data_IF_483536885420
#
_entry.id   IF_483536885420
#
_cell.length_a   1.000
_cell.length_b   1.000
_cell.length_c   1.000
_cell.angle_alpha   90.00
_cell.angle_beta   90.00
_cell.angle_gamma   90.00
#
_symmetry.space_group_name_H-M   'P 1'
#
loop_
_entity.id
_entity.type
_entity.pdbx_description
1 polymer ?
#
# COMPACT_ATOMS: atom_id res chain seq x y z
N UNK A 1 -10.45 -35.57 5.30
CA UNK A 1 -9.98 -36.09 7.17
C UNK A 1 -10.09 -34.71 7.69
N UNK A 2 -10.67 -34.20 8.55
CA UNK A 2 -11.05 -32.92 9.40
C UNK A 2 -9.89 -32.90 10.31
N UNK A 3 -9.29 -31.90 10.71
CA UNK A 3 -7.76 -31.74 11.94
C UNK A 3 -8.50 -31.59 13.19
N UNK A 4 -8.89 -32.34 13.42
CA UNK A 4 -9.66 -32.77 15.08
C UNK A 4 -8.27 -33.58 15.75
N UNK A 5 -7.68 -34.76 14.85
CA UNK A 5 -7.00 -35.75 15.38
C UNK A 5 -4.98 -35.10 15.74
N UNK A 6 -5.20 -33.90 15.09
CA UNK A 6 -3.88 -32.89 14.52
C UNK A 6 -3.45 -31.99 15.73
N UNK A 7 -4.39 -31.54 16.65
CA UNK A 7 -4.09 -30.73 17.48
C UNK A 7 -3.96 -32.19 18.88
N UNK A 8 -2.58 -32.50 19.25
CA UNK A 8 -2.43 -33.47 20.32
C UNK A 8 -3.19 -33.17 21.85
N UNK A 9 -4.27 -33.75 21.83
CA UNK A 9 -4.51 -34.29 22.86
C UNK A 9 -4.37 -34.63 24.57
N UNK A 10 -4.33 -33.23 25.33
CA UNK A 10 -3.40 -34.04 26.87
C UNK A 10 -4.70 -34.74 27.66
N UNK A 11 -4.11 -34.94 28.72
CA UNK A 11 -4.20 -36.02 29.67
C UNK A 11 -6.01 -35.98 29.62
N UNK A 12 -6.72 -34.67 29.63
CA UNK A 12 -8.19 -34.81 29.52
C UNK A 12 -9.11 -35.20 28.81
N UNK A 13 -8.57 -35.96 27.89
CA UNK A 13 -9.82 -36.21 26.69
C UNK A 13 -10.42 -37.46 27.20
N UNK A 14 -8.93 -38.71 27.90
CA UNK A 14 -9.96 -39.63 28.22
C UNK A 14 -11.05 -39.39 29.21
N UNK A 15 -10.85 -38.31 30.30
CA UNK A 15 -12.13 -37.90 31.27
C UNK A 15 -13.23 -37.44 30.62
N UNK A 16 -13.03 -36.48 29.42
CA UNK A 16 -14.19 -36.03 28.87
C UNK A 16 -14.53 -37.27 28.23
N UNK A 17 -14.54 -38.03 27.41
CA UNK A 17 -14.96 -39.09 26.80
C UNK A 17 -15.87 -39.94 27.49
N UNK A 18 -15.38 -40.14 29.02
CA UNK A 18 -15.87 -41.12 30.18
C UNK A 18 -16.87 -40.09 30.82
N UNK A 19 -17.32 -39.16 30.50
CA UNK A 19 -17.90 -38.37 31.43
C UNK A 19 -17.51 -38.07 32.77
N UNK A 20 -16.19 -37.55 33.39
CA UNK A 20 -15.66 -37.63 34.09
C UNK A 20 -16.01 -36.67 34.74
N UNK A 21 -15.55 -36.14 35.94
CA UNK A 21 -15.78 -34.85 36.60
C UNK A 21 -15.04 -33.76 36.00
N UNK A 22 -16.11 -32.13 35.93
CA UNK A 22 -15.41 -31.35 35.37
C UNK A 22 -14.38 -31.15 35.29
N UNK A 23 -13.19 -30.62 34.61
CA UNK A 23 -11.91 -30.73 34.66
C UNK A 23 -11.88 -29.10 35.04
N UNK A 24 -12.54 -27.74 34.72
CA UNK A 24 -12.52 -26.56 35.04
C UNK A 24 -12.54 -26.32 36.36
N UNK A 25 -11.45 -26.10 37.40
CA UNK A 25 -11.15 -25.73 38.44
C UNK A 25 -11.47 -24.18 39.07
N UNK A 26 -11.18 -23.05 38.28
CA UNK A 26 -11.70 -21.93 38.17
C UNK A 26 -12.57 -21.57 38.48
N UNK A 27 -13.80 -21.22 39.28
CA UNK A 27 -14.58 -20.60 39.38
C UNK A 27 -14.80 -19.74 38.35
N UNK A 28 -14.71 -18.96 38.20
CA UNK A 28 -14.90 -18.07 37.22
C UNK A 28 -15.09 -18.67 35.78
N UNK A 29 -14.05 -19.21 35.67
CA UNK A 29 -14.28 -19.79 34.04
C UNK A 29 -15.35 -20.90 34.16
N UNK A 30 -15.16 -21.89 34.94
CA UNK A 30 -16.24 -22.41 35.32
C UNK A 30 -17.57 -22.10 35.08
N UNK A 31 -17.67 -20.65 36.04
CA UNK A 31 -19.71 -19.93 35.65
C UNK A 31 -19.59 -19.23 34.48
N UNK A 32 -18.50 -19.67 33.23
CA UNK A 32 -18.88 -18.94 32.37
C UNK A 32 -19.51 -20.35 31.11
N UNK A 33 -19.43 -21.44 31.50
CA UNK A 33 -19.55 -22.40 30.43
C UNK A 33 -21.30 -22.19 30.51
N UNK A 34 -21.85 -22.20 29.43
CA UNK A 34 -23.46 -22.06 29.19
C UNK A 34 -24.00 -22.47 29.78
N UNK A 35 -24.09 -24.30 30.06
CA UNK A 35 -24.78 -25.46 30.62
C UNK A 35 -24.41 -25.23 31.99
N UNK A 36 -23.34 -24.96 32.24
CA UNK A 36 -22.64 -25.10 33.90
C UNK A 36 -21.56 -26.30 33.92
N UNK A 37 -21.21 -26.78 34.90
CA UNK A 37 -20.30 -28.22 34.76
C UNK A 37 -20.75 -29.21 34.20
N UNK A 38 -19.72 -30.14 33.40
CA UNK A 38 -19.99 -31.42 32.96
C UNK A 38 -20.59 -31.92 34.17
N UNK A 39 -21.68 -32.80 33.38
CA UNK A 39 -22.39 -33.97 34.45
C UNK A 39 -22.51 -35.80 33.86
N UNK A 40 -22.03 -35.17 32.71
CA UNK A 40 -21.99 -36.47 31.35
C UNK A 40 -20.97 -36.04 30.53
N UNK A 41 -20.53 -37.27 29.77
CA UNK A 41 -19.29 -37.47 28.26
C UNK A 41 -20.01 -35.78 27.63
N UNK A 42 -18.86 -35.34 27.45
CA UNK A 42 -18.89 -33.79 27.15
C UNK A 42 -17.87 -33.67 25.73
N UNK A 43 -16.90 -34.67 25.53
CA UNK A 43 -16.02 -34.64 24.18
C UNK A 43 -16.78 -34.92 23.02
N UNK A 44 -17.01 -33.80 22.73
CA UNK A 44 -17.78 -33.27 21.18
C UNK A 44 -17.48 -32.08 20.82
N UNK A 45 -17.49 -31.79 19.28
CA UNK A 45 -17.47 -30.53 19.11
C UNK A 45 -17.24 -29.20 19.98
N UNK A 46 -18.92 -29.27 20.42
CA UNK A 46 -19.38 -28.16 21.19
C UNK A 46 -18.80 -27.68 22.69
N UNK A 47 -18.90 -29.18 23.68
CA UNK A 47 -17.60 -29.57 24.75
C UNK A 47 -16.35 -29.02 24.51
N UNK A 48 -15.39 -29.45 23.51
CA UNK A 48 -14.42 -29.09 23.34
C UNK A 48 -14.50 -27.30 23.10
N UNK A 49 -15.30 -26.87 22.32
CA UNK A 49 -15.45 -25.26 21.99
C UNK A 49 -15.66 -24.59 23.29
N UNK A 50 -16.73 -24.78 24.13
CA UNK A 50 -17.23 -24.44 25.31
C UNK A 50 -16.08 -24.45 26.27
N UNK A 51 -15.74 -25.50 26.75
CA UNK A 51 -14.21 -25.48 27.64
C UNK A 51 -13.31 -24.58 27.18
N UNK A 52 -12.54 -24.75 25.91
CA UNK A 52 -11.37 -23.91 25.58
C UNK A 52 -11.93 -22.49 25.20
N UNK A 53 -13.55 -22.15 25.35
CA UNK A 53 -13.56 -20.62 25.43
C UNK A 53 -13.57 -20.14 26.88
N UNK A 54 -13.72 -21.41 27.15
CA UNK A 54 -13.83 -20.66 29.02
C UNK A 54 -12.50 -20.70 29.89
N UNK A 55 -11.95 -21.98 29.85
CA UNK A 55 -10.46 -22.09 30.12
C UNK A 55 -9.31 -21.99 28.74
N UNK A 56 -8.81 -21.33 28.07
CA UNK A 56 -7.81 -21.47 27.52
C UNK A 56 -7.00 -22.47 27.39
N UNK A 57 -6.40 -22.53 28.19
CA UNK A 57 -4.90 -23.82 28.81
C UNK A 57 -5.78 -25.26 29.72
N UNK A 58 -7.03 -25.13 29.27
CA UNK A 58 -7.70 -26.40 29.83
C UNK A 58 -6.83 -27.89 29.29
N UNK A 59 -6.39 -27.74 28.22
CA UNK A 59 -6.11 -28.91 27.41
C UNK A 59 -4.38 -28.54 27.34
N UNK A 60 -3.65 -27.94 28.16
CA UNK A 60 -1.98 -27.99 28.51
C UNK A 60 -1.88 -29.01 29.33
N UNK A 61 -2.57 -29.14 30.15
CA UNK A 61 -2.87 -30.52 31.30
C UNK A 61 -1.49 -31.50 31.00
N UNK A 62 -0.16 -31.63 31.39
CA UNK A 62 0.51 -32.38 31.31
C UNK A 62 1.58 -32.18 29.87
N UNK A 63 1.22 -31.16 29.18
CA UNK A 63 2.31 -30.90 28.10
C UNK A 63 3.48 -30.59 28.46
N UNK A 64 4.50 -30.85 27.95
CA UNK A 64 6.11 -30.31 27.96
C UNK A 64 6.29 -29.83 27.08
N UNK A 65 5.89 -28.19 27.71
CA UNK A 65 6.35 -27.09 26.75
C UNK A 65 7.92 -26.68 26.22
N UNK A 66 8.59 -26.67 25.81
CA UNK A 66 10.31 -26.26 25.65
C UNK A 66 10.23 -24.70 25.36
N UNK A 67 9.22 -24.22 25.22
CA UNK A 67 9.78 -22.16 25.18
C UNK A 67 8.39 -21.83 26.29
N UNK A 68 9.29 -20.64 27.21
CA UNK A 68 8.02 -20.00 27.93
C UNK A 68 6.78 -18.79 26.78
N UNK A 69 7.10 -18.80 26.13
CA UNK A 69 6.34 -18.15 24.63
C UNK A 69 5.15 -19.22 24.46
N UNK A 70 5.40 -20.83 24.51
CA UNK A 70 4.39 -21.75 24.13
C UNK A 70 3.04 -21.47 25.25
N UNK A 71 3.17 -20.71 26.19
CA UNK A 71 1.67 -20.41 27.35
C UNK A 71 0.75 -19.14 26.35
N UNK A 72 1.41 -18.33 25.53
CA UNK A 72 0.61 -17.30 25.00
C UNK A 72 -0.44 -17.77 23.76
N UNK A 73 -0.36 -19.12 23.57
CA UNK A 73 -1.25 -19.38 22.28
C UNK A 73 -2.69 -18.86 22.15
N UNK A 74 -3.26 -18.59 23.18
CA UNK A 74 -4.90 -18.33 22.96
C UNK A 74 -5.27 -17.23 24.85
N UNK A 75 -4.95 -16.25 24.72
CA UNK A 75 -5.57 -15.49 25.86
C UNK A 75 -6.52 -15.38 26.58
N UNK A 76 -7.03 -15.63 27.56
CA UNK A 76 -8.27 -15.45 28.38
C UNK A 76 -9.23 -14.28 28.13
N UNK A 77 -9.95 -14.42 27.27
CA UNK A 77 -10.64 -12.74 26.84
C UNK A 77 -12.38 -12.96 27.56
N UNK A 78 -12.23 -13.47 28.76
CA UNK A 78 -13.12 -13.57 29.52
C UNK A 78 -14.60 -13.02 29.46
N UNK A 79 -14.77 -14.60 28.35
CA UNK A 79 -16.36 -14.41 27.38
C UNK A 79 -17.16 -14.69 28.32
N UNK A 80 -18.66 -13.86 28.27
CA UNK A 80 -19.62 -14.33 29.29
C UNK A 80 -20.51 -15.87 28.43
N UNK A 81 -21.22 -16.17 29.21
CA UNK A 81 -21.60 -17.94 28.55
C UNK A 81 -22.44 -17.18 27.16
N UNK A 82 -23.00 -16.06 27.03
CA UNK A 82 -23.72 -15.99 25.61
C UNK A 82 -22.72 -15.60 24.53
N UNK A 83 -21.62 -15.16 24.72
CA UNK A 83 -20.38 -14.62 24.02
C UNK A 83 -19.99 -16.12 23.68
N UNK A 84 -19.47 -17.38 24.75
CA UNK A 84 -19.10 -18.62 24.44
C UNK A 84 -20.20 -19.16 23.51
N UNK A 85 -21.42 -19.41 24.30
CA UNK A 85 -22.21 -20.23 23.06
C UNK A 85 -22.53 -19.47 22.23
N UNK A 86 -22.67 -18.27 21.28
CA UNK A 86 -22.39 -17.40 20.59
C UNK A 86 -21.08 -18.04 18.99
N UNK A 87 -20.18 -18.06 19.54
CA UNK A 87 -18.67 -18.28 19.47
C UNK A 87 -18.69 -19.42 18.91
N UNK A 88 -19.19 -20.74 19.78
CA UNK A 88 -19.18 -22.71 19.72
C UNK A 88 -20.19 -22.14 18.26
N UNK A 89 -21.18 -21.88 18.08
CA UNK A 89 -22.09 -21.83 17.34
C UNK A 89 -21.86 -21.64 15.83
N UNK A 90 -20.72 -20.37 16.24
CA UNK A 90 -20.27 -19.95 14.65
C UNK A 90 -19.19 -20.75 14.05
N UNK A 91 -18.42 -21.46 15.49
CA UNK A 91 -17.42 -22.05 15.07
C UNK A 91 -18.09 -23.61 14.32
N UNK A 92 -19.02 -24.25 15.28
CA UNK A 92 -19.72 -25.84 14.89
C UNK A 92 -20.45 -25.36 13.10
N UNK A 93 -20.76 -23.81 12.95
CA UNK A 93 -21.19 -23.89 11.80
C UNK A 93 -20.31 -23.59 11.21
N UNK A 94 -18.94 -23.06 11.25
CA UNK A 94 -17.89 -22.70 10.29
C UNK A 94 -17.37 -24.03 9.78
N UNK A 95 -18.44 -24.99 9.18
CA UNK A 95 -18.13 -25.94 8.35
C UNK A 95 -18.16 -25.97 6.95
N UNK A 96 -16.84 -26.16 6.36
CA UNK A 96 -16.97 -26.76 4.58
C UNK A 96 -17.73 -27.45 4.23
N UNK A 97 -18.99 -26.86 4.23
CA UNK A 97 -20.15 -27.40 3.19
C UNK A 97 -20.12 -26.27 1.95
N UNK A 98 -19.02 -26.88 0.91
CA UNK A 98 -19.33 -26.00 -0.09
C UNK A 98 -20.61 -25.91 -0.68
N UNK A 99 -21.37 -25.16 -1.13
CA UNK A 99 -22.28 -24.54 -1.75
C UNK A 99 -21.98 -25.15 -2.70
N UNK A 100 -23.36 -25.67 -3.54
CA UNK A 100 -22.76 -26.47 -4.83
C UNK A 100 -22.88 -25.96 -5.77
N UNK A 101 -22.04 -26.26 -7.06
CA UNK A 101 -21.21 -25.39 -8.51
C UNK A 101 -22.18 -24.66 -9.00
N UNK A 102 -23.83 -24.98 -9.04
CA UNK A 102 -25.06 -24.22 -9.23
C UNK A 102 -25.04 -23.00 -8.90
N UNK A 103 -24.95 -23.33 -7.63
CA UNK A 103 -25.51 -21.82 -6.78
C UNK A 103 -23.96 -20.93 -6.56
N UNK A 104 -22.66 -21.06 -6.90
CA UNK A 104 -21.50 -20.33 -7.01
C UNK A 104 -21.64 -19.79 -7.96
N UNK A 105 -21.78 -18.24 -7.79
CA UNK A 105 -21.22 -17.24 -8.66
C UNK A 105 -19.89 -17.42 -9.67
N UNK A 106 -19.62 -17.72 -10.82
CA UNK A 106 -18.43 -18.43 -11.32
C UNK A 106 -18.10 -17.25 -12.56
N UNK A 107 -18.24 -16.19 -12.39
CA UNK A 107 -17.91 -15.46 -13.83
C UNK A 107 -17.06 -16.08 -15.00
N UNK A 108 -16.82 -15.79 -16.28
CA UNK A 108 -15.99 -16.23 -17.24
C UNK A 108 -15.24 -15.14 -17.51
N UNK A 109 -15.67 -13.75 -17.50
CA UNK A 109 -15.00 -12.51 -17.95
C UNK A 109 -13.69 -11.99 -16.58
N UNK A 110 -13.94 -10.65 -17.40
CA UNK A 110 -12.65 -10.00 -16.05
C UNK A 110 -13.17 -9.84 -14.55
N UNK A 111 -13.93 -9.75 -14.24
CA UNK A 111 -15.02 -10.25 -12.86
C UNK A 111 -14.57 -11.47 -12.25
N UNK A 112 -13.88 -12.66 -12.87
CA UNK A 112 -13.18 -13.73 -12.54
C UNK A 112 -11.78 -13.19 -11.69
N UNK A 113 -11.14 -12.43 -12.36
CA UNK A 113 -10.00 -11.87 -11.68
C UNK A 113 -10.36 -11.00 -10.74
N UNK A 114 -11.67 -10.11 -10.68
CA UNK A 114 -11.63 -9.47 -10.03
C UNK A 114 -12.17 -10.60 -8.24
N UNK A 115 -12.79 -11.77 -8.69
CA UNK A 115 -12.88 -12.19 -7.42
C UNK A 115 -12.16 -12.98 -6.85
N UNK A 116 -10.79 -13.26 -8.01
CA UNK A 116 -9.77 -14.03 -7.03
C UNK A 116 -9.12 -13.26 -6.56
N UNK A 117 -8.57 -11.96 -6.83
CA UNK A 117 -7.56 -11.33 -6.44
C UNK A 117 -8.31 -10.64 -5.11
N UNK A 118 -9.71 -10.07 -4.86
CA UNK A 118 -10.28 -10.15 -3.55
C UNK A 118 -9.80 -10.99 -2.62
N UNK A 119 -9.95 -12.50 -2.62
CA UNK A 119 -9.49 -13.33 -1.76
C UNK A 119 -7.86 -12.83 -1.17
N UNK A 120 -7.16 -13.15 -2.40
CA UNK A 120 -5.77 -12.35 -1.84
C UNK A 120 -5.68 -11.20 -1.42
N UNK A 121 -6.36 -9.88 -1.35
CA UNK A 121 -6.60 -8.60 -0.99
C UNK A 121 -6.98 -9.24 0.56
N UNK A 122 -8.11 -10.16 0.97
CA UNK A 122 -8.38 -9.99 2.15
C UNK A 122 -7.11 -10.80 2.77
N UNK A 123 -6.81 -11.62 2.37
CA UNK A 123 -5.88 -13.03 3.15
C UNK A 123 -4.76 -11.85 3.86
N UNK A 124 -3.82 -11.34 3.21
CA UNK A 124 -2.85 -10.12 3.17
C UNK A 124 -3.17 -9.04 4.10
N UNK A 125 -4.98 -8.75 4.06
CA UNK A 125 -5.40 -7.46 4.72
C UNK A 125 -4.72 -6.35 3.65
N UNK A 126 -4.24 -6.20 3.01
CA UNK A 126 -4.14 -5.13 1.94
C UNK A 126 -4.95 -4.08 2.28
N UNK A 127 -6.09 -3.66 2.61
CA UNK A 127 -6.97 -2.55 3.13
C UNK A 127 -6.62 -1.95 4.23
N UNK A 128 -5.89 -2.88 5.06
CA UNK A 128 -5.82 -2.29 6.17
C UNK A 128 -4.69 -1.23 6.38
N UNK A 129 -3.90 -1.42 5.12
CA UNK A 129 -3.00 -0.03 4.71
C UNK A 129 -3.11 0.80 3.52
N UNK A 130 -3.66 0.32 2.48
CA UNK A 130 -4.16 0.51 1.17
C UNK A 130 -5.74 1.08 1.06
N UNK A 131 -6.19 1.93 0.50
CA UNK A 131 -7.48 2.06 -0.32
C UNK A 131 -7.34 1.44 -1.62
N UNK A 132 -8.45 0.67 -1.67
CA UNK A 132 -9.08 0.02 -3.32
C UNK A 132 -10.73 0.16 -3.42
N UNK A 133 -10.97 1.24 -2.56
CA UNK A 133 -12.25 1.20 -2.67
C UNK A 133 -12.51 2.81 -2.41
N UNK A 134 -13.74 3.64 -3.20
CA UNK A 134 -13.94 5.06 -3.23
C UNK A 134 -13.87 5.63 -1.72
N UNK A 135 -13.37 6.20 -1.02
CA UNK A 135 -14.05 6.97 0.45
C UNK A 135 -13.55 6.00 1.36
N UNK A 136 -13.04 4.39 1.28
CA UNK A 136 -12.15 3.51 2.15
C UNK A 136 -11.28 4.06 3.43
N UNK A 137 -11.73 4.44 4.83
CA UNK A 137 -10.61 4.61 5.72
C UNK A 137 -9.95 3.12 5.63
N UNK A 138 -8.22 3.48 6.18
CA UNK A 138 -7.35 2.55 6.53
C UNK A 138 -7.01 3.05 8.01
N UNK A 139 -6.20 1.68 8.31
CA UNK A 139 -6.05 2.07 9.81
C UNK A 139 -5.15 3.29 10.03
N UNK A 140 -4.27 3.07 9.01
CA UNK A 140 -3.15 4.03 8.93
C UNK A 140 -3.63 5.68 9.10
N UNK A 141 -4.57 5.75 8.44
CA UNK A 141 -5.11 7.44 8.11
C UNK A 141 -6.06 7.51 9.19
N UNK A 142 -6.18 6.88 10.44
CA UNK A 142 -6.91 6.99 11.67
C UNK A 142 -5.48 7.32 12.52
N UNK A 143 -4.21 6.68 12.21
CA UNK A 143 -3.37 7.13 13.54
C UNK A 143 -2.95 8.47 13.49
N UNK A 144 -2.98 9.20 14.91
CA UNK A 144 -2.36 10.27 14.82
C UNK A 144 -1.00 11.14 14.38
N UNK A 145 -0.25 10.22 13.86
CA UNK A 145 1.30 10.67 13.48
C UNK A 145 1.00 10.66 11.93
N UNK A 146 -0.04 10.16 11.32
CA UNK A 146 -0.40 10.63 9.66
C UNK A 146 -1.45 11.15 9.39
N UNK A 147 -2.16 11.89 10.71
CA UNK A 147 -3.39 12.77 10.45
C UNK A 147 -2.68 14.17 9.64
N UNK A 148 -1.82 14.49 9.75
CA UNK A 148 -0.98 15.75 9.32
C UNK A 148 -0.06 15.36 8.50
N UNK A 149 0.23 14.30 8.10
CA UNK A 149 1.27 13.59 7.49
C UNK A 149 0.79 12.52 5.95
N UNK A 150 -0.21 13.54 5.02
CA UNK A 150 -1.21 12.35 4.57
C UNK A 150 -0.32 11.92 3.32
N UNK A 151 0.74 12.52 2.80
CA UNK A 151 1.78 12.40 2.00
C UNK A 151 2.76 11.13 2.35
N UNK A 152 2.76 10.70 3.80
CA UNK A 152 3.29 9.47 4.41
C UNK A 152 2.22 8.55 4.33
N UNK A 153 1.00 8.62 3.90
CA UNK A 153 0.30 7.41 4.01
C UNK A 153 0.82 6.22 2.37
N UNK A 154 0.58 4.85 2.77
CA UNK A 154 0.51 4.16 1.45
C UNK A 154 -0.14 4.91 0.33
N UNK A 155 0.22 4.05 -0.99
CA UNK A 155 -0.28 4.89 -2.20
C UNK A 155 -1.71 4.42 -1.84
N UNK A 156 -2.63 4.86 -2.89
CA UNK A 156 -4.04 4.60 -3.21
C UNK A 156 -4.26 3.56 -4.70
N UNK A 157 -4.68 2.23 -4.46
CA UNK A 157 -4.44 0.95 -5.51
C UNK A 157 -5.96 0.94 -6.50
N UNK A 158 -6.85 2.38 -6.58
CA UNK A 158 -7.74 2.11 -7.25
C UNK A 158 -7.55 2.14 -9.03
N UNK A 159 -6.84 2.58 -9.10
CA UNK A 159 -6.27 3.37 -10.56
C UNK A 159 -4.97 1.94 -10.47
N UNK A 160 -4.62 1.05 -10.13
CA UNK A 160 -3.03 0.61 -9.76
C UNK A 160 -3.45 -0.10 -11.53
N UNK A 161 -3.90 -0.93 -12.14
CA UNK A 161 -3.60 -1.65 -13.27
C UNK A 161 -4.09 -0.48 -14.40
N UNK A 162 -4.13 0.62 -13.98
CA UNK A 162 -4.30 2.21 -15.38
C UNK A 162 -2.63 2.48 -14.77
N UNK A 163 -2.17 2.54 -13.79
CA UNK A 163 -1.03 3.50 -13.17
C UNK A 163 0.38 2.62 -13.78
N UNK A 164 0.07 1.26 -13.52
CA UNK A 164 1.45 0.40 -13.21
C UNK A 164 1.82 -0.57 -14.81
N UNK A 165 3.08 -0.65 -15.37
CA UNK A 165 3.14 -1.71 -16.29
C UNK A 165 3.17 -3.06 -15.15
N UNK A 166 2.25 -4.27 -15.73
CA UNK A 166 1.95 -5.84 -14.95
C UNK A 166 3.33 -5.84 -14.51
N UNK A 167 4.43 -6.33 -15.40
CA UNK A 167 5.26 -6.83 -15.09
C UNK A 167 6.37 -6.26 -14.09
N UNK A 168 6.27 -5.22 -14.01
CA UNK A 168 6.81 -3.86 -13.00
C UNK A 168 6.03 -4.26 -11.43
N UNK A 169 4.77 -4.55 -11.42
CA UNK A 169 3.40 -4.58 -10.74
C UNK A 169 4.51 -6.46 -10.19
N UNK A 170 4.51 -7.06 -10.85
CA UNK A 170 4.76 -8.33 -10.27
C UNK A 170 6.24 -8.77 -9.65
N UNK A 171 7.05 -7.63 -10.22
CA UNK A 171 8.46 -7.45 -9.71
C UNK A 171 8.28 -6.96 -8.32
N UNK A 172 7.57 -5.52 -7.96
CA UNK A 172 7.19 -4.70 -7.23
C UNK A 172 6.82 -6.00 -5.97
N UNK A 173 5.70 -6.46 -6.19
CA UNK A 173 5.40 -7.05 -5.11
C UNK A 173 5.64 -8.02 -4.54
N UNK A 174 6.66 -9.21 -5.39
CA UNK A 174 7.64 -9.69 -4.80
C UNK A 174 8.79 -9.69 -4.33
N UNK A 175 9.58 -8.35 -4.24
CA UNK A 175 10.31 -7.26 -3.35
C UNK A 175 9.78 -5.93 -3.24
N UNK A 176 9.18 -5.63 -2.57
CA UNK A 176 8.83 -3.83 -2.41
C UNK A 176 9.93 -3.02 -2.16
N UNK A 177 10.92 -3.61 -1.93
CA UNK A 177 12.36 -2.63 -1.05
C UNK A 177 13.28 -2.62 -2.64
N UNK A 178 12.95 -3.15 -3.18
CA UNK A 178 13.52 -3.45 -4.73
C UNK A 178 14.75 -2.91 -5.11
N UNK A 179 15.38 -4.11 -4.07
CA UNK A 179 16.72 -3.69 -3.82
C UNK A 179 17.29 -5.49 -2.92
N UNK A 180 18.18 -6.42 -3.48
CA UNK A 180 17.87 -7.68 -3.24
C UNK A 180 19.12 -7.80 -1.65
N UNK A 181 19.52 -6.99 -1.55
CA UNK A 181 20.75 -6.59 -0.25
C UNK A 181 20.25 -6.16 0.68
N UNK A 182 19.36 -4.89 0.69
CA UNK A 182 18.87 -3.89 1.20
C UNK A 182 17.34 -4.69 1.17
N UNK A 183 16.78 -5.25 2.07
CA UNK A 183 15.26 -5.37 2.03
C UNK A 183 14.22 -4.73 3.06
N UNK A 184 15.24 -3.57 4.00
CA UNK A 184 14.84 -2.41 4.96
C UNK A 184 14.27 -1.58 4.55
N UNK A 185 13.88 -1.23 3.50
CA UNK A 185 13.78 0.09 2.47
C UNK A 185 12.25 0.34 1.83
N UNK A 186 11.64 1.21 1.76
CA UNK A 186 10.74 1.59 0.71
C UNK A 186 11.73 2.43 -0.53
N UNK A 187 11.34 1.08 -1.73
CA UNK A 187 12.30 1.01 -2.99
C UNK A 187 11.79 2.56 -3.74
N UNK A 188 10.35 2.80 -3.55
CA UNK A 188 10.13 3.28 -5.15
C UNK A 188 9.59 5.17 -4.13
N UNK A 189 9.45 4.89 -2.86
CA UNK A 189 8.51 6.34 -1.72
C UNK A 189 9.89 5.84 -0.38
N UNK A 190 10.94 5.96 -0.83
CA UNK A 190 12.33 5.87 0.26
C UNK A 190 12.00 6.96 1.78
N UNK A 191 11.40 7.91 1.09
CA UNK A 191 10.90 9.13 2.27
C UNK A 191 9.60 8.71 3.25
N UNK A 192 9.07 7.37 2.80
CA UNK A 192 7.98 6.82 3.54
C UNK A 192 8.34 6.37 4.79
N UNK A 193 7.63 6.38 5.96
CA UNK A 193 7.90 5.75 7.29
C UNK A 193 7.09 4.85 7.13
N UNK A 194 6.44 4.43 6.65
CA UNK A 194 5.48 3.09 6.84
C UNK A 194 6.10 2.01 5.37
N UNK A 195 5.93 0.60 6.12
CA UNK A 195 6.36 -0.45 4.89
C UNK A 195 5.33 -1.04 4.21
N UNK A 196 5.67 -1.37 3.21
CA UNK A 196 4.75 -2.67 2.63
C UNK A 196 5.60 -4.02 2.95
N UNK A 197 4.93 -5.28 3.70
CA UNK A 197 5.47 -6.05 4.06
C UNK A 197 6.08 -6.67 2.90
N UNK A 198 7.18 -8.00 2.84
CA UNK A 198 7.22 -8.85 1.96
C UNK A 198 6.25 -10.18 2.59
N UNK A 199 5.00 -10.46 1.81
CA UNK A 199 4.52 -11.57 2.08
C UNK A 199 4.85 -12.72 1.55
N UNK A 200 5.69 -12.79 0.54
CA UNK A 200 6.34 -14.51 0.06
C UNK A 200 5.36 -14.99 -0.58
N UNK A 201 4.59 -14.06 -1.43
CA UNK A 201 3.52 -14.90 -2.41
C UNK A 201 3.86 -15.87 -3.42
N UNK A 202 2.93 -16.89 -3.38
CA UNK A 202 3.49 -17.72 -4.78
C UNK A 202 2.92 -16.93 -6.12
N UNK A 203 3.50 -17.62 -6.92
CA UNK A 203 3.49 -17.17 -8.50
C UNK A 203 2.33 -16.98 -9.18
N UNK A 204 1.34 -17.87 -8.50
CA UNK A 204 -0.36 -17.94 -8.51
C UNK A 204 -1.02 -16.85 -7.95
N UNK A 205 -0.26 -16.33 -6.76
CA UNK A 205 -1.04 -15.08 -6.06
C UNK A 205 -0.57 -13.73 -6.67
N UNK A 206 0.49 -13.79 -6.89
CA UNK A 206 1.42 -12.40 -8.06
C UNK A 206 0.40 -12.77 -9.00
N UNK A 207 0.16 -13.60 -9.97
CA UNK A 207 -0.84 -13.55 -11.44
C UNK A 207 -2.13 -13.17 -10.61
N UNK A 208 -2.52 -13.30 -9.86
CA UNK A 208 -4.42 -13.13 -9.18
C UNK A 208 -4.08 -11.56 -9.42
N UNK A 209 -3.28 -11.16 -8.15
CA UNK A 209 -3.11 -9.60 -8.18
C UNK A 209 -3.00 -9.18 -8.98
N UNK A 210 -1.81 -9.32 -10.11
CA UNK A 210 -1.62 -8.56 -11.38
C UNK A 210 -2.94 -8.77 -12.01
N UNK A 211 -3.63 -9.47 -12.46
CA UNK A 211 -4.80 -9.62 -13.46
C UNK A 211 -6.01 -8.76 -12.42
N UNK A 212 -6.44 -9.12 -11.01
CA UNK A 212 -7.00 -8.19 -10.16
C UNK A 212 -7.03 -6.50 -10.35
N UNK A 213 -5.78 -5.76 -10.48
CA UNK A 213 -5.35 -4.48 -10.90
C UNK A 213 -5.98 -4.27 -12.19
N UNK A 214 -5.15 -5.24 -13.18
CA UNK A 214 -5.70 -5.27 -14.50
C UNK A 214 -6.99 -4.94 -14.33
N UNK A 215 -8.15 -5.50 -14.00
CA UNK A 215 -9.37 -5.90 -14.29
C UNK A 215 -10.10 -4.95 -13.73
N UNK A 216 -9.81 -4.22 -12.61
CA UNK A 216 -10.21 -3.16 -11.49
C UNK A 216 -10.76 -2.18 -12.66
N UNK A 217 -8.69 -1.65 -13.60
CA UNK A 217 -8.86 -0.98 -13.96
C UNK A 217 -9.42 -0.99 -15.76
N UNK A 218 -9.92 -2.07 -15.83
CA UNK A 218 -10.09 -2.46 -17.30
C UNK A 218 -9.38 -2.34 -18.18
N UNK A 219 -7.92 -2.55 -17.77
CA UNK A 219 -7.05 -2.57 -19.10
C UNK A 219 -7.32 -4.11 -19.47
N UNK A 220 -6.56 -3.72 -20.83
CA UNK A 220 -6.44 -5.40 -21.52
C UNK A 220 -5.31 -5.75 -21.28
N UNK A 221 -5.74 -7.23 -21.12
CA UNK A 221 -5.18 -8.38 -20.88
C UNK A 221 -4.74 -9.83 -22.38
N UNK A 222 -3.44 -9.99 -22.68
CA UNK A 222 -2.51 -9.58 -22.32
C UNK A 222 -1.94 -7.74 -22.76
N UNK A 223 -1.21 -7.39 -21.55
CA UNK A 223 -1.06 -5.91 -21.69
C UNK A 223 0.43 -5.91 -22.94
N UNK A 224 -0.53 -4.80 -23.87
CA UNK A 224 0.88 -4.36 -24.91
C UNK A 224 1.56 -3.39 -24.25
N UNK A 225 2.78 -3.09 -23.92
CA UNK A 225 3.20 -1.57 -23.69
C UNK A 225 3.09 -1.10 -24.92
N UNK A 226 2.57 0.74 -24.93
CA UNK A 226 2.52 1.63 -26.17
C UNK A 226 4.02 1.74 -26.21
N UNK A 227 4.39 2.28 -27.43
CA UNK A 227 5.94 2.52 -27.91
C UNK A 227 5.87 4.46 -27.58
N UNK A 228 6.89 4.64 -26.30
CA UNK A 228 6.76 5.86 -26.42
C UNK A 228 8.30 6.99 -27.51
N UNK A 229 7.79 8.07 -28.14
CA UNK A 229 8.30 7.96 -29.46
C UNK A 229 9.77 8.96 -28.86
N UNK A 230 10.50 8.75 -30.07
CA UNK A 230 12.10 9.35 -28.94
C UNK A 230 11.86 10.66 -30.03
N UNK A 231 12.07 11.68 -28.75
CA UNK A 231 12.34 13.56 -28.91
C UNK A 231 13.37 14.05 -29.64
N UNK A 232 12.83 14.88 -30.54
CA UNK A 232 14.08 15.08 -31.37
C UNK A 232 14.64 16.47 -30.39
N UNK A 233 16.16 16.43 -30.33
CA UNK A 233 17.09 17.30 -29.65
C UNK A 233 16.00 19.07 -29.27
N UNK A 234 15.40 19.54 -30.47
CA UNK A 234 14.54 21.11 -30.31
C UNK A 234 13.20 20.48 -29.32
N UNK A 235 12.45 19.03 -29.53
CA UNK A 235 11.82 18.84 -28.33
C UNK A 235 12.12 18.48 -27.01
N UNK A 236 13.35 18.04 -26.95
CA UNK A 236 13.92 17.66 -25.40
C UNK A 236 13.87 19.05 -25.26
N UNK A 237 14.68 20.09 -25.75
CA UNK A 237 14.98 21.23 -24.62
C UNK A 237 13.60 22.14 -24.57
N UNK A 238 12.22 22.03 -25.82
CA UNK A 238 11.09 22.32 -24.94
C UNK A 238 10.90 21.82 -23.59
N UNK A 239 10.86 20.23 -23.89
CA UNK A 239 10.49 19.63 -22.83
C UNK A 239 11.03 20.40 -21.42
N UNK A 240 12.42 20.11 -21.39
CA UNK A 240 13.50 20.13 -20.02
C UNK A 240 12.47 22.13 -20.05
N UNK A 241 12.46 22.76 -20.99
CA UNK A 241 11.87 23.88 -20.59
C UNK A 241 10.72 24.40 -19.38
N UNK A 242 10.03 23.32 -19.86
CA UNK A 242 8.13 23.24 -19.32
C UNK A 242 8.75 22.21 -17.90
N UNK A 243 9.75 21.12 -17.35
CA UNK A 243 10.03 20.78 -16.61
C UNK A 243 10.86 21.36 -15.54
N UNK A 244 11.82 22.68 -16.16
CA UNK A 244 12.34 23.13 -15.45
C UNK A 244 11.34 24.70 -14.90
N UNK A 245 10.30 24.58 -15.45
CA UNK A 245 9.61 25.81 -15.36
C UNK A 245 9.62 26.45 -13.95
N UNK A 246 9.85 27.60 -14.03
CA UNK A 246 9.17 28.53 -12.08
C UNK A 246 7.61 28.60 -11.98
N UNK A 247 7.00 28.14 -13.23
CA UNK A 247 5.41 27.62 -12.82
C UNK A 247 4.62 26.33 -12.73
N UNK A 248 6.06 25.45 -12.71
CA UNK A 248 5.95 24.38 -12.30
C UNK A 248 6.84 23.52 -12.22
N UNK A 249 7.57 23.77 -10.84
CA UNK A 249 8.81 23.25 -10.51
C UNK A 249 9.31 22.05 -10.55
N UNK A 250 8.89 21.06 -11.42
CA UNK A 250 8.56 19.53 -10.89
C UNK A 250 9.75 18.93 -9.58
N UNK A 251 10.94 19.53 -9.85
CA UNK A 251 11.92 19.05 -9.31
C UNK A 251 12.15 19.60 -7.03
N UNK A 252 10.74 20.46 -7.24
CA UNK A 252 10.94 21.06 -6.14
C UNK A 252 10.00 20.22 -5.01
N UNK A 253 9.16 19.18 -5.41
CA UNK A 253 8.47 18.43 -4.54
C UNK A 253 9.32 16.79 -5.25
N UNK A 254 9.43 16.26 -6.51
CA UNK A 254 9.99 15.40 -6.74
C UNK A 254 11.34 14.66 -6.30
N UNK A 255 11.35 13.93 -5.62
CA UNK A 255 13.11 12.96 -5.51
C UNK A 255 13.80 13.42 -6.31
N UNK A 256 15.58 13.58 -6.51
CA UNK A 256 16.41 13.55 -7.16
C UNK A 256 17.37 12.43 -7.15
N UNK A 257 17.20 11.59 -6.09
CA UNK A 257 18.65 10.53 -5.60
C UNK A 257 19.65 11.56 -4.75
N UNK A 258 19.94 13.21 -4.79
CA UNK A 258 20.59 13.48 -4.12
C UNK A 258 19.85 13.35 -2.48
N UNK A 259 20.51 12.69 -1.35
CA UNK A 259 20.21 12.83 -0.04
C UNK A 259 19.79 14.20 0.78
N UNK A 260 20.83 15.71 0.06
CA UNK A 260 19.95 16.84 0.99
C UNK A 260 18.65 17.19 0.35
N UNK A 261 18.14 16.92 -1.34
CA UNK A 261 17.39 17.44 -1.46
C UNK A 261 16.00 16.26 -1.41
N UNK A 262 16.60 15.30 -1.17
CA UNK A 262 15.58 14.27 -0.37
C UNK A 262 15.07 14.45 0.53
N UNK A 263 15.63 15.25 1.51
CA UNK A 263 15.17 15.07 2.75
C UNK A 263 13.66 15.94 2.47
N UNK A 264 13.10 16.65 2.01
CA UNK A 264 11.90 17.54 1.51
C UNK A 264 11.41 16.84 0.68
N UNK A 265 11.17 16.04 -0.37
CA UNK A 265 10.54 15.94 -1.32
C UNK A 265 9.57 14.24 -0.63
N UNK A 266 8.04 14.67 -1.84
CA UNK A 266 7.26 14.10 -1.08
C UNK A 266 6.70 13.34 -2.25
N UNK A 267 7.35 13.23 -3.28
CA UNK A 267 7.10 12.80 -4.97
C UNK A 267 8.29 11.67 -5.04
N UNK A 268 7.88 10.84 -5.71
CA UNK A 268 8.72 9.82 -6.54
C UNK A 268 9.65 10.44 -7.09
N UNK A 269 11.28 9.58 -7.23
CA UNK A 269 11.78 10.09 -8.41
C UNK A 269 11.64 9.73 -9.42
N UNK A 270 11.87 10.97 -10.57
CA UNK A 270 11.28 10.74 -11.98
C UNK A 270 12.29 9.56 -12.86
N UNK A 271 13.24 9.27 -12.54
CA UNK A 271 14.23 7.57 -13.21
C UNK A 271 13.62 6.60 -12.99
N UNK A 272 12.92 6.72 -11.58
CA UNK A 272 11.60 5.52 -11.84
C UNK A 272 10.49 5.25 -12.57
N UNK A 273 10.30 6.77 -13.24
CA UNK A 273 8.78 6.39 -14.09
C UNK A 273 9.21 5.55 -15.36
N UNK A 274 10.24 4.81 -16.27
CA UNK A 274 10.44 3.90 -16.65
C UNK A 274 10.57 3.13 -16.51
N UNK A 275 9.71 2.26 -17.33
CA UNK A 275 9.50 0.89 -17.01
C UNK A 275 8.32 0.50 -16.24
N UNK A 276 8.10 1.36 -14.90
CA UNK A 276 6.95 1.29 -14.27
C UNK A 276 5.63 2.31 -14.69
N UNK A 277 5.71 3.12 -14.80
CA UNK A 277 4.53 3.75 -15.36
C UNK A 277 3.84 3.84 -16.57
N UNK A 278 2.80 4.29 -16.49
CA UNK A 278 2.04 3.88 -18.14
C UNK A 278 1.76 5.07 -18.96
N UNK A 279 2.03 5.43 -20.22
CA UNK A 279 2.46 6.88 -20.56
C UNK A 279 1.04 7.58 -20.29
N UNK A 280 -0.30 6.87 -20.83
CA UNK A 280 -1.71 7.54 -20.46
C UNK A 280 -1.79 7.92 -19.38
N UNK A 281 -1.31 6.95 -18.43
CA UNK A 281 -1.43 7.04 -16.93
C UNK A 281 -0.99 8.53 -16.24
N UNK A 282 0.08 8.71 -16.71
CA UNK A 282 0.88 9.60 -16.75
C UNK A 282 0.36 11.03 -17.05
N UNK A 283 0.20 11.02 -18.36
CA UNK A 283 -1.07 12.13 -18.99
C UNK A 283 -2.09 12.75 -18.24
N UNK A 284 -2.92 11.72 -17.78
CA UNK A 284 -3.87 11.99 -17.16
C UNK A 284 -3.85 12.47 -15.57
N UNK A 285 -2.91 11.94 -15.38
CA UNK A 285 -2.24 12.39 -13.55
C UNK A 285 -1.80 13.74 -13.89
N UNK A 286 -1.01 13.93 -15.07
CA UNK A 286 -0.43 15.35 -14.96
C UNK A 286 -1.55 15.94 -15.51
N UNK A 287 -3.03 15.94 -15.88
CA UNK A 287 -3.92 16.90 -16.16
C UNK A 287 -4.85 16.88 -15.00
N UNK A 288 -5.31 15.80 -14.34
CA UNK A 288 -5.74 16.33 -13.03
C UNK A 288 -5.71 15.00 -11.93
N UNK A 289 -4.51 15.58 -11.18
CA UNK A 289 -3.84 14.62 -10.12
C UNK A 289 -5.16 14.38 -9.08
N UNK A 290 -6.22 15.42 -9.07
CA UNK A 290 -7.34 15.20 -7.69
C UNK A 290 -8.17 14.01 -8.34
N UNK A 291 -8.66 14.30 -9.59
CA UNK A 291 -9.81 13.15 -10.19
C UNK A 291 -9.29 11.49 -9.65
N UNK A 292 -7.80 11.53 -9.79
CA UNK A 292 -7.58 10.28 -9.84
C UNK A 292 -6.98 9.81 -8.32
N UNK A 293 -6.75 10.88 -7.62
CA UNK A 293 -5.94 10.96 -5.98
C UNK A 293 -6.64 12.01 -5.30
N UNK A 294 -7.56 12.07 -4.88
CA UNK A 294 -8.33 13.20 -3.90
C UNK A 294 -6.83 13.14 -2.63
N UNK A 295 -6.89 14.61 -2.57
CA UNK A 295 -5.70 15.10 -1.71
C UNK A 295 -4.18 14.45 -1.74
N UNK A 296 -4.07 14.36 -3.11
CA UNK A 296 -2.74 14.35 -3.39
C UNK A 296 -1.64 15.85 -3.41
N UNK A 297 -0.42 16.16 -2.73
CA UNK A 297 0.07 16.98 -3.15
C UNK A 297 0.83 17.61 -4.65
N UNK A 298 0.11 16.86 -5.55
CA UNK A 298 0.52 16.78 -6.91
C UNK A 298 -0.40 18.11 -7.15
N UNK A 299 -0.21 19.46 -7.93
CA UNK A 299 -0.93 20.63 -8.32
C UNK A 299 -2.11 20.21 -9.78
N UNK A 300 -2.76 20.75 -9.12
CA UNK A 300 -3.53 20.76 -10.26
C UNK A 300 -3.53 22.29 -11.42
N UNK A 301 -3.99 21.76 -12.59
CA UNK A 301 -3.94 22.91 -13.49
C UNK A 301 -2.69 23.50 -14.23
N UNK A 302 -1.78 22.10 -14.51
CA UNK A 302 -0.26 22.53 -14.87
C UNK A 302 -0.49 22.43 -16.26
N UNK A 303 -2.07 22.09 -16.84
CA UNK A 303 -1.95 22.61 -18.23
C UNK A 303 -3.31 22.68 -18.45
N UNK A 304 -3.73 23.72 -19.80
CA UNK A 304 -5.26 23.25 -19.54
C UNK A 304 -5.37 23.51 -21.55
N UNK A 305 -6.75 23.27 -22.12
CA UNK A 305 -7.06 23.17 -23.30
C UNK A 305 -6.73 24.83 -24.30
N UNK A 306 -6.22 24.81 -25.30
CA UNK A 306 -6.06 25.56 -26.47
C UNK A 306 -6.10 25.37 -27.63
N UNK A 307 -6.82 25.58 -28.30
CA UNK A 307 -7.08 25.05 -29.74
C UNK A 307 -7.10 23.56 -29.90
N UNK A 308 -8.21 22.80 -29.15
CA UNK A 308 -7.53 21.39 -29.00
C UNK A 308 -6.45 20.81 -28.73
N UNK A 309 -5.45 21.19 -28.15
CA UNK A 309 -4.16 20.47 -27.49
C UNK A 309 -4.46 21.03 -25.97
N UNK A 310 -3.52 20.22 -25.34
CA UNK A 310 -3.25 20.05 -23.85
C UNK A 310 -1.81 21.30 -23.74
N UNK A 311 -2.27 22.85 -24.19
CA UNK A 311 -0.81 23.42 -23.58
C UNK A 311 -0.53 23.87 -22.04
N UNK A 312 0.60 23.99 -21.65
CA UNK A 312 1.39 24.45 -20.53
C UNK A 312 0.66 25.63 -19.99
N UNK A 313 0.00 25.88 -18.88
CA UNK A 313 -0.94 26.73 -18.30
C UNK A 313 0.63 28.18 -17.92
N UNK A 314 1.43 28.17 -17.90
CA UNK A 314 2.50 28.83 -17.32
C UNK A 314 2.89 29.26 -18.16
N UNK A 315 3.98 30.11 -18.50
CA UNK A 315 4.59 30.64 -19.33
C UNK A 315 5.72 29.72 -20.29
N UNK A 316 5.26 29.75 -21.73
CA UNK A 316 6.65 28.91 -22.14
C UNK A 316 7.38 30.05 -23.07
N UNK A 317 8.78 29.44 -23.09
CA UNK A 317 9.68 29.98 -24.04
C UNK A 317 9.23 30.46 -25.50
N UNK A 318 9.80 31.43 -26.54
CA UNK A 318 9.42 31.55 -27.95
C UNK A 318 9.85 30.00 -28.91
N UNK A 319 10.23 29.13 -28.14
CA UNK A 319 10.98 28.09 -28.89
C UNK A 319 8.97 26.87 -28.74
N UNK A 320 8.30 27.03 -28.12
CA UNK A 320 7.09 26.59 -28.41
C UNK A 320 6.09 27.43 -29.70
N UNK A 321 7.02 28.24 -30.12
CA UNK A 321 5.82 29.54 -31.24
C UNK A 321 5.67 28.50 -32.46
N UNK A 322 4.63 28.15 -33.32
CA UNK A 322 4.35 26.84 -33.71
C UNK A 322 4.40 25.45 -33.52
N UNK A 323 4.75 25.23 -32.40
CA UNK A 323 4.18 23.76 -31.69
C UNK A 323 2.68 23.49 -31.66
N UNK A 324 2.55 22.12 -32.30
CA UNK A 324 1.40 22.46 -32.81
C UNK A 324 0.84 21.04 -32.16
N UNK A 325 1.04 20.40 -31.02
CA UNK A 325 1.34 19.35 -30.53
C UNK A 325 0.76 19.43 -28.97
N UNK A 326 0.05 18.43 -28.26
CA UNK A 326 0.11 18.38 -26.74
C UNK A 326 1.48 18.51 -25.36
N UNK A 327 1.50 19.74 -25.17
CA UNK A 327 2.99 19.94 -24.20
C UNK A 327 2.22 18.96 -23.29
N UNK A 328 1.67 17.81 -22.83
CA UNK A 328 1.19 17.18 -21.73
C UNK A 328 2.44 15.92 -22.04
N UNK A 329 1.77 15.52 -23.32
CA UNK A 329 2.73 14.79 -24.24
C UNK A 329 3.93 14.71 -24.26
N UNK A 330 4.58 15.52 -24.63
CA UNK A 330 5.77 16.05 -24.94
C UNK A 330 6.70 16.12 -23.55
N UNK A 331 5.73 16.59 -22.75
CA UNK A 331 6.68 16.35 -21.02
C UNK A 331 6.59 14.69 -20.67
N UNK A 332 5.53 13.53 -20.63
CA UNK A 332 5.89 12.52 -20.20
C UNK A 332 6.83 11.82 -21.01
N UNK A 333 6.81 11.57 -22.03
CA UNK A 333 8.19 11.39 -23.43
C UNK A 333 9.25 11.88 -22.70
N UNK A 334 9.52 13.17 -22.57
CA UNK A 334 10.19 13.48 -21.60
C UNK A 334 11.06 13.09 -20.28
N UNK A 335 10.27 12.57 -19.94
CA UNK A 335 10.05 11.74 -18.36
C UNK A 335 10.17 10.40 -18.19
N UNK A 336 9.92 10.17 -19.68
CA UNK A 336 10.09 8.20 -19.56
C UNK A 336 11.53 8.38 -20.52
N UNK A 337 12.03 9.37 -20.99
CA UNK A 337 13.33 9.50 -21.72
C UNK A 337 14.38 9.59 -20.93
N UNK A 338 14.23 10.23 -19.46
CA UNK A 338 15.36 10.67 -18.68
C UNK A 338 15.95 10.28 -18.31
N UNK A 339 17.20 10.52 -18.36
CA UNK A 339 18.52 10.01 -17.68
C UNK A 339 19.10 10.10 -16.69
N UNK A 340 19.77 10.10 -15.37
CA UNK A 340 20.52 10.72 -14.44
C UNK A 340 21.47 12.12 -14.31
N UNK A 341 22.09 11.75 -15.61
CA UNK A 341 22.43 12.95 -16.61
C UNK A 341 21.92 14.26 -16.89
N UNK A 342 21.23 14.22 -17.20
CA UNK A 342 19.98 15.25 -17.67
C UNK A 342 19.12 15.18 -16.59
N UNK A 343 18.69 14.49 -14.99
CA UNK A 343 17.99 15.55 -14.35
C UNK A 343 19.37 16.10 -13.56
N UNK A 344 20.41 15.70 -13.35
CA UNK A 344 21.22 16.42 -12.70
C UNK A 344 21.69 17.86 -13.31
N UNK A 345 21.70 17.70 -14.77
CA UNK A 345 21.90 18.83 -15.91
C UNK A 345 20.27 20.07 -15.35
N UNK A 346 19.50 19.57 -15.08
CA UNK A 346 18.12 20.34 -15.19
C UNK A 346 18.31 20.78 -13.52
N UNK A 347 18.41 19.57 -12.53
CA UNK A 347 18.67 20.60 -10.89
C UNK A 347 19.81 21.31 -10.61
N UNK A 348 20.82 21.32 -11.40
CA UNK A 348 21.51 22.25 -11.38
C UNK A 348 21.00 23.90 -11.83
N UNK A 349 20.63 23.78 -13.22
CA UNK A 349 20.25 24.77 -13.76
C UNK A 349 19.03 25.40 -12.69
N UNK A 350 18.14 24.70 -11.93
CA UNK A 350 17.09 24.95 -11.63
C UNK A 350 18.29 25.56 -9.97
N UNK A 351 18.61 25.22 -9.24
CA UNK A 351 19.46 25.74 -7.94
C UNK A 351 20.53 27.06 -8.56
N UNK A 352 20.87 27.31 -9.63
CA UNK A 352 21.00 28.77 -10.18
C UNK A 352 20.43 29.82 -10.34
N UNK A 353 19.00 29.27 -10.91
CA UNK A 353 18.39 30.37 -11.21
C UNK A 353 17.64 31.06 -9.89
N UNK A 354 17.24 30.26 -8.84
CA UNK A 354 17.15 30.44 -7.20
C UNK A 354 18.29 31.53 -6.80
N UNK A 355 19.45 31.13 -7.16
CA UNK A 355 20.17 31.89 -5.98
C UNK A 355 20.95 33.25 -7.00
N UNK A 356 20.02 33.49 -8.50
CA UNK A 356 19.82 34.46 -8.73
C UNK A 356 18.86 35.50 -8.63
N UNK A 357 17.66 35.22 -8.02
CA UNK A 357 16.63 35.84 -7.80
C UNK A 357 16.43 35.93 -5.78
N UNK A 358 17.39 35.57 -5.02
CA UNK A 358 17.33 36.10 -4.04
C UNK A 358 18.20 37.50 -4.27
N UNK A 359 17.11 38.28 -3.04
CA UNK A 359 17.93 39.59 -3.12
C UNK A 359 19.38 39.47 -1.86
N UNK A 360 19.99 39.87 -2.28
CA UNK A 360 21.70 39.88 -1.41
C UNK A 360 21.22 40.80 -0.33
N UNK A 361 21.20 40.64 0.87
CA UNK A 361 21.32 41.29 2.22
C UNK A 361 22.68 42.69 1.88
N UNK A 362 22.26 43.81 1.84
CA UNK A 362 23.38 44.54 1.76
C UNK A 362 23.98 44.14 2.93
N UNK A 363 25.54 44.07 2.78
CA UNK A 363 26.64 43.94 3.57
C UNK A 363 26.81 45.45 4.15
N UNK A 364 26.47 44.94 5.16
CA UNK A 364 26.51 46.45 6.56
C UNK A 364 27.98 45.85 7.03
N UNK A 365 28.07 47.56 5.97
CA UNK A 365 29.97 48.36 6.63
C UNK A 365 29.65 49.16 8.07
N UNK A 366 30.16 47.77 8.65
CA UNK A 366 31.31 48.22 10.11
C UNK A 366 31.80 49.50 10.15
N UNK A 367 31.56 49.94 10.51
CA UNK A 367 32.51 51.48 10.95
C UNK A 367 32.48 51.64 12.48
N UNK A 368 33.44 51.48 13.24
CA UNK A 368 33.86 51.43 14.37
C UNK A 368 33.33 52.62 15.04
N UNK A 369 32.98 52.13 16.67
CA UNK A 369 32.37 53.18 17.38
C UNK A 369 33.12 53.10 19.01
N UNK A 370 33.37 53.08 19.47
CA UNK A 370 34.15 53.12 20.88
C UNK A 370 33.08 53.26 21.42
N UNK A 371 33.54 52.87 23.20
CA UNK A 371 32.28 53.29 24.50
C UNK A 371 31.77 52.56 25.24
N UNK A 372 32.60 52.07 26.02
CA UNK A 372 32.54 52.86 27.77
C UNK A 372 31.12 52.18 28.21
N UNK A 373 31.44 51.06 29.26
CA UNK A 373 30.44 51.08 30.44
C UNK A 373 29.20 51.40 31.21
N UNK A 374 28.88 50.74 31.56
CA UNK A 374 28.05 50.76 32.91
C UNK A 374 27.90 48.43 32.99
#
# INVERSE_FOLDING_TARGET
SKPVELLDFALLTEVAERGGHEPIKDAEDLARLPEGPAKEPWYDHKGFFEHKLAEPNIWDQGKIFNDETEKLRMPNLHLTKEQIRALTTFLLGSQENPLPPSYQYRPLDYRKDIQEGWWVVKKYNCMGCHQLIPGQKTILMGLARYQDAQEQLPPKLLTEGARVDPQWLLRFLKNPALNDNDTNRNGIRSYLQVRMPTFSFSENELGKLVRFFQALSRQPFPYIPEEVPVLTAKETEMARSLFSSTAAPCLKCHATGDPAHDRTATAPNFLQARGRLKPDWMEQWMLDPQAISPGTSMPSGLFKRDNGHWVFSGPTPASFQGYDRDHTKLLVDYILQLTPEEQRRVASAMGRSRAATSPGSPAASGSGGHGVSK
#
